data_IF_519145498783
#
_entry.id   IF_519145498783
#
_cell.length_a   1.000
_cell.length_b   1.000
_cell.length_c   1.000
_cell.angle_alpha   90.00
_cell.angle_beta   90.00
_cell.angle_gamma   90.00
#
_symmetry.space_group_name_H-M   'P 1'
#
loop_
_entity.id
_entity.type
_entity.pdbx_description
1 polymer ?
#
# COMPACT_ATOMS: atom_id res chain seq x y z
N UNK A 1 -1.00 8.61 5.74
CA UNK A 1 -1.76 8.30 4.32
C UNK A 1 -1.88 6.34 4.20
N UNK A 2 -3.06 6.48 4.31
CA UNK A 2 -3.59 5.08 3.78
C UNK A 2 -3.31 4.62 2.31
N UNK A 3 -2.49 3.77 2.21
CA UNK A 3 -2.23 3.08 1.05
C UNK A 3 -2.72 1.66 0.81
N UNK A 4 -3.14 1.16 0.12
CA UNK A 4 -3.93 0.22 -0.28
C UNK A 4 -2.90 -0.61 -1.65
N UNK A 5 -2.21 -1.87 -1.15
CA UNK A 5 -1.74 -2.74 -2.60
C UNK A 5 -2.05 -4.00 -2.31
N UNK A 6 -2.47 -4.29 -4.00
CA UNK A 6 -2.61 -6.31 -3.92
C UNK A 6 -1.37 -6.64 -4.55
N UNK A 7 -0.01 -7.17 -4.34
CA UNK A 7 0.33 -8.18 -5.02
C UNK A 7 -0.08 -9.23 -4.84
N UNK A 8 -0.50 -9.90 -6.71
CA UNK A 8 -0.78 -11.45 -7.06
C UNK A 8 0.18 -11.72 -7.44
N UNK A 9 0.58 -13.32 -7.08
CA UNK A 9 0.92 -14.47 -7.01
C UNK A 9 1.00 -14.93 -8.31
N UNK A 10 1.64 -14.96 -9.75
CA UNK A 10 1.37 -15.61 -10.35
C UNK A 10 1.25 -17.44 -10.16
N UNK A 11 0.41 -18.32 -10.62
CA UNK A 11 0.35 -19.58 -10.50
C UNK A 11 1.74 -19.99 -10.71
N UNK A 12 2.12 -21.26 -10.54
CA UNK A 12 3.07 -22.03 -10.24
C UNK A 12 3.22 -22.04 -11.79
N UNK A 13 4.23 -22.21 -12.59
CA UNK A 13 4.47 -23.03 -13.70
C UNK A 13 4.44 -24.64 -13.52
N UNK A 14 4.07 -25.38 -14.90
CA UNK A 14 3.49 -26.69 -15.10
C UNK A 14 5.19 -27.73 -14.57
N UNK A 15 6.06 -26.91 -14.18
CA UNK A 15 7.31 -27.85 -14.00
C UNK A 15 7.59 -27.03 -12.57
N UNK A 16 7.35 -26.82 -11.96
CA UNK A 16 7.44 -27.05 -10.07
C UNK A 16 8.58 -26.08 -9.85
N UNK A 17 8.94 -24.56 -10.15
CA UNK A 17 10.05 -23.97 -9.97
C UNK A 17 8.90 -22.66 -9.30
N UNK A 18 9.58 -22.13 -7.74
CA UNK A 18 9.34 -21.87 -6.73
C UNK A 18 9.09 -20.14 -7.68
N UNK A 19 8.57 -18.74 -7.46
CA UNK A 19 8.37 -17.72 -8.40
C UNK A 19 9.21 -17.18 -8.22
N UNK A 20 10.11 -16.60 -8.93
CA UNK A 20 11.28 -15.33 -8.93
C UNK A 20 10.59 -14.47 -8.48
N UNK A 21 11.12 -12.77 -8.06
CA UNK A 21 10.93 -11.51 -7.52
C UNK A 21 10.05 -10.99 -9.10
N UNK A 22 10.65 -11.10 -10.16
CA UNK A 22 10.11 -11.21 -11.17
C UNK A 22 8.81 -11.56 -11.84
N UNK A 23 8.53 -13.00 -11.40
CA UNK A 23 7.11 -13.69 -11.65
C UNK A 23 5.84 -13.00 -10.89
N UNK A 24 6.11 -12.00 -10.04
CA UNK A 24 5.08 -11.55 -9.21
C UNK A 24 4.26 -10.58 -9.71
N UNK A 25 2.73 -10.55 -10.55
CA UNK A 25 2.21 -9.30 -11.32
C UNK A 25 2.29 -7.85 -10.30
N UNK A 26 2.44 -6.88 -11.04
CA UNK A 26 2.55 -5.33 -10.86
C UNK A 26 1.54 -5.48 -9.25
N UNK A 27 1.89 -4.51 -8.78
CA UNK A 27 0.98 -3.87 -7.29
C UNK A 27 -0.10 -3.08 -8.04
N UNK A 28 -1.22 -3.24 -7.82
CA UNK A 28 -2.23 -2.30 -7.74
C UNK A 28 -2.41 -1.25 -6.37
N UNK A 29 -2.49 0.05 -6.83
CA UNK A 29 -2.62 1.09 -6.28
C UNK A 29 -4.29 1.68 -5.70
N UNK A 30 -5.05 1.65 -4.69
CA UNK A 30 -6.64 2.51 -4.39
C UNK A 30 -6.26 3.10 -4.07
N UNK A 31 -5.89 4.07 -2.82
CA UNK A 31 -5.92 4.65 -2.58
C UNK A 31 -4.54 5.61 -1.73
N UNK A 32 -4.30 7.11 -1.35
CA UNK A 32 -3.20 7.31 -1.16
C UNK A 32 -2.07 7.62 -1.85
N UNK A 33 -0.60 8.16 -1.85
CA UNK A 33 0.40 8.65 -2.64
C UNK A 33 1.19 7.20 -2.28
N UNK A 34 1.68 7.00 -3.50
CA UNK A 34 2.89 5.78 -3.95
C UNK A 34 3.74 5.87 -5.17
N UNK A 35 4.78 5.30 -4.97
CA UNK A 35 5.29 5.36 -6.20
C UNK A 35 4.66 4.39 -6.90
N UNK A 36 3.96 3.57 -6.96
CA UNK A 36 3.15 2.68 -7.60
C UNK A 36 2.38 3.06 -9.18
N UNK A 37 2.71 2.70 -10.00
CA UNK A 37 1.77 3.08 -11.53
C UNK A 37 1.16 3.08 -11.97
N UNK A 38 0.42 1.73 -11.34
CA UNK A 38 -1.02 1.27 -11.70
C UNK A 38 -1.51 0.85 -10.51
N UNK A 39 -3.06 1.72 -10.80
CA UNK A 39 -4.18 2.12 -10.05
C UNK A 39 -5.31 1.53 -10.63
N UNK A 40 -6.25 1.15 -9.30
CA UNK A 40 -7.23 0.80 -9.69
C UNK A 40 -8.23 1.33 -9.43
N UNK A 41 -9.42 0.99 -10.41
CA UNK A 41 -10.36 1.70 -10.54
C UNK A 41 -11.45 1.36 -9.84
N UNK A 42 -12.58 2.13 -8.82
CA UNK A 42 -13.75 2.46 -8.47
C UNK A 42 -14.59 1.72 -9.44
N UNK A 43 -15.49 1.09 -9.59
CA UNK A 43 -16.15 0.57 -10.28
C UNK A 43 -17.63 0.95 -9.93
N UNK A 44 -18.03 1.49 -8.65
CA UNK A 44 -19.18 1.44 -7.71
C UNK A 44 -18.99 1.94 -6.22
N UNK A 45 -19.58 3.04 -5.57
CA UNK A 45 -19.96 3.19 -4.55
C UNK A 45 -21.43 3.42 -3.70
N UNK A 46 -21.08 3.14 -2.75
CA UNK A 46 -22.37 3.07 -2.02
C UNK A 46 -22.42 3.83 -0.36
N UNK A 47 -23.04 4.34 -0.42
CA UNK A 47 -22.57 5.42 1.27
C UNK A 47 -24.05 5.47 1.87
N UNK A 48 -24.14 5.03 3.41
CA UNK A 48 -25.26 4.88 4.46
C UNK A 48 -24.79 5.72 5.73
N UNK A 49 -25.30 5.69 6.43
CA UNK A 49 -25.18 6.77 7.73
C UNK A 49 -23.76 6.29 8.44
N UNK A 50 -23.57 5.08 8.65
CA UNK A 50 -22.91 4.22 8.81
C UNK A 50 -21.60 3.30 8.37
N UNK A 51 -22.00 3.20 7.02
CA UNK A 51 -21.19 2.18 6.43
C UNK A 51 -20.49 3.08 4.18
N UNK A 52 -19.61 2.68 4.30
CA UNK A 52 -18.99 3.51 2.86
C UNK A 52 -18.83 1.85 2.06
N UNK A 53 -19.03 1.65 0.81
CA UNK A 53 -18.65 0.47 -0.03
C UNK A 53 -18.26 0.97 -0.81
N UNK A 54 -17.42 0.31 -1.42
CA UNK A 54 -16.54 0.46 -2.67
C UNK A 54 -16.61 -0.68 -3.38
N UNK A 55 -16.52 -0.59 -4.88
CA UNK A 55 -16.37 -1.98 -5.53
C UNK A 55 -15.13 -1.43 -6.58
N UNK A 56 -14.01 -2.18 -5.91
CA UNK A 56 -12.70 -1.67 -6.49
C UNK A 56 -12.37 -2.97 -7.59
N UNK A 57 -12.39 -2.42 -8.95
CA UNK A 57 -11.71 -3.18 -10.05
C UNK A 57 -9.59 -3.40 -10.04
N UNK A 58 -9.17 -4.05 -9.22
CA UNK A 58 -7.29 -4.24 -9.77
C UNK A 58 -6.83 -5.26 -10.82
N UNK A 59 -6.67 -4.47 -11.85
CA UNK A 59 -6.45 -5.66 -12.99
C UNK A 59 -7.18 -6.60 -12.92
N UNK A 60 -7.10 -7.79 -13.01
CA UNK A 60 -8.07 -8.88 -13.27
C UNK A 60 -9.03 -9.26 -12.08
N UNK A 61 -8.70 -8.94 -11.15
CA UNK A 61 -9.47 -8.88 -9.46
C UNK A 61 -10.11 -7.75 -9.39
N UNK A 62 -11.31 -8.48 -8.94
CA UNK A 62 -12.63 -7.08 -8.66
C UNK A 62 -12.89 -7.49 -6.95
N UNK A 63 -13.28 -6.73 -6.51
CA UNK A 63 -13.55 -6.91 -4.67
C UNK A 63 -14.25 -5.74 -4.26
N UNK A 64 -14.76 -5.85 -2.71
CA UNK A 64 -15.70 -4.42 -2.27
C UNK A 64 -14.85 -4.40 -0.99
N UNK A 65 -14.56 -3.34 -0.53
CA UNK A 65 -14.30 -2.47 0.11
C UNK A 65 -14.89 -1.88 0.92
N UNK A 66 -15.05 -2.07 2.60
CA UNK A 66 -16.29 -1.69 3.30
C UNK A 66 -15.55 -0.97 4.16
N UNK A 67 -15.73 0.66 4.22
CA UNK A 67 -15.67 1.11 5.97
C UNK A 67 -17.07 1.03 6.97
N UNK A 68 -16.80 0.87 8.25
CA UNK A 68 -18.01 0.65 8.78
C UNK A 68 -17.15 1.61 10.02
N UNK A 69 -18.15 2.25 10.51
CA UNK A 69 -18.01 3.13 11.80
C UNK A 69 -19.31 2.65 12.50
N UNK A 70 -19.03 2.30 13.86
CA UNK A 70 -20.07 2.10 14.59
C UNK A 70 -20.49 2.81 15.67
N UNK A 71 -22.32 2.87 15.60
CA UNK A 71 -22.92 3.76 16.42
C UNK A 71 -23.19 2.90 17.66
N UNK A 72 -22.54 3.32 18.84
CA UNK A 72 -22.80 2.84 20.48
C UNK A 72 -23.46 3.41 20.94
N UNK A 73 -24.86 3.42 20.53
CA UNK A 73 -26.18 4.45 21.37
C UNK A 73 -26.06 4.93 23.25
N UNK A 74 -25.50 3.96 23.92
CA UNK A 74 -24.94 3.95 25.28
C UNK A 74 -23.74 3.99 25.78
N UNK A 75 -22.85 4.36 24.79
CA UNK A 75 -21.62 4.28 25.38
C UNK A 75 -20.49 5.99 24.51
N UNK A 76 -21.08 6.70 25.44
CA UNK A 76 -20.50 8.28 24.70
C UNK A 76 -19.14 7.84 24.69
N UNK A 77 -18.62 7.35 25.74
CA UNK A 77 -16.95 6.97 25.83
C UNK A 77 -16.25 6.90 24.41
N UNK A 78 -17.11 5.57 23.72
CA UNK A 78 -16.66 4.82 22.63
C UNK A 78 -16.97 5.80 21.74
N UNK A 79 -17.90 6.82 21.37
CA UNK A 79 -18.55 7.55 20.32
C UNK A 79 -17.28 8.39 20.20
N UNK A 80 -16.38 8.66 21.10
CA UNK A 80 -15.68 10.25 21.33
C UNK A 80 -14.91 9.38 20.68
N UNK A 81 -14.33 8.15 20.46
CA UNK A 81 -12.75 7.83 20.02
C UNK A 81 -13.17 7.65 18.26
N UNK A 82 -12.45 8.62 17.66
CA UNK A 82 -12.60 8.78 16.36
C UNK A 82 -11.75 7.25 15.63
N UNK A 83 -12.45 5.91 15.18
CA UNK A 83 -12.10 4.89 14.75
C UNK A 83 -13.10 4.50 13.51
N UNK A 84 -12.52 3.49 12.59
CA UNK A 84 -12.95 2.65 11.76
C UNK A 84 -12.67 1.50 11.29
N UNK A 85 -13.88 0.77 11.03
CA UNK A 85 -13.15 -0.88 10.27
C UNK A 85 -13.14 -0.56 9.12
N UNK A 86 -12.22 -1.37 8.22
CA UNK A 86 -12.16 -1.40 6.66
C UNK A 86 -11.89 -2.91 6.96
N UNK A 87 -13.43 -3.56 6.26
CA UNK A 87 -13.63 -5.04 5.61
C UNK A 87 -13.46 -4.90 3.82
N UNK A 88 -12.52 -6.08 3.99
CA UNK A 88 -12.00 -6.52 1.97
C UNK A 88 -12.76 -7.91 2.24
N UNK A 89 -13.58 -7.82 0.71
CA UNK A 89 -14.36 -9.28 1.02
C UNK A 89 -14.82 -9.70 -0.61
N UNK A 90 -15.23 -10.62 -1.24
CA UNK A 90 -16.06 -10.70 -2.62
C UNK A 90 -15.19 -10.70 -3.75
N UNK A 91 -13.38 -11.25 -3.91
CA UNK A 91 -13.10 -11.32 -4.40
C UNK A 91 -13.39 -11.95 -5.99
N UNK A 92 -13.72 -11.48 -7.09
CA UNK A 92 -13.66 -11.98 -7.72
C UNK A 92 -12.49 -11.87 -9.30
N UNK A 93 -12.28 -13.07 -9.48
CA UNK A 93 -11.28 -12.98 -10.87
C UNK A 93 -11.71 -13.12 -12.08
N UNK A 94 -11.76 -11.93 -13.00
CA UNK A 94 -12.26 -12.10 -14.54
C UNK A 94 -11.33 -13.29 -15.79
N UNK A 95 -10.19 -13.06 -15.25
CA UNK A 95 -9.50 -13.65 -16.06
C UNK A 95 -10.08 -15.47 -15.71
N UNK A 96 -10.47 -15.83 -14.78
CA UNK A 96 -10.54 -17.29 -14.63
C UNK A 96 -9.72 -18.51 -13.55
N UNK A 97 -8.53 -17.38 -13.76
CA UNK A 97 -7.45 -18.13 -13.06
C UNK A 97 -7.25 -17.99 -11.38
N UNK A 98 -6.72 -19.21 -11.15
CA UNK A 98 -7.04 -18.83 -9.50
C UNK A 98 -5.45 -17.65 -9.25
N UNK A 99 -5.73 -17.25 -8.21
CA UNK A 99 -4.98 -15.80 -7.71
C UNK A 99 -4.92 -16.20 -5.90
N UNK A 100 -3.69 -15.47 -5.75
CA UNK A 100 -3.17 -15.51 -4.24
C UNK A 100 -3.09 -14.26 -4.46
N UNK A 101 -3.75 -13.60 -3.30
CA UNK A 101 -4.01 -12.18 -2.54
C UNK A 101 -3.39 -11.86 -1.83
N UNK A 102 -2.40 -10.51 -1.74
CA UNK A 102 -2.65 -10.24 -0.47
C UNK A 102 -2.88 -8.39 -0.22
N UNK A 103 -2.82 -8.39 0.80
CA UNK A 103 -3.26 -6.66 1.06
C UNK A 103 -2.42 -6.04 2.19
N UNK A 104 -2.03 -4.47 1.56
CA UNK A 104 -1.04 -3.89 2.75
C UNK A 104 -1.92 -2.48 2.90
N UNK A 105 -1.63 -1.70 3.96
CA UNK A 105 -2.28 -1.09 4.33
C UNK A 105 -1.23 -0.22 5.23
N UNK A 106 -1.31 1.23 4.73
CA UNK A 106 0.13 1.72 6.00
C UNK A 106 -0.83 3.34 6.01
N UNK A 107 -0.44 4.18 7.37
CA UNK A 107 -0.93 5.48 8.02
C UNK A 107 0.37 6.34 8.08
N UNK A 108 0.70 6.83 7.00
CA UNK A 108 2.06 7.74 7.46
C UNK A 108 1.17 8.85 8.13
N UNK A 109 1.81 8.95 9.76
CA UNK A 109 1.84 10.32 10.23
C UNK A 109 2.31 11.59 10.08
N UNK A 110 1.64 12.31 8.78
CA UNK A 110 2.33 13.48 8.77
C UNK A 110 1.76 14.71 9.36
N UNK A 111 2.86 15.42 10.56
CA UNK A 111 2.82 16.86 10.56
C UNK A 111 2.48 17.70 8.98
N UNK A 112 1.69 18.47 8.37
CA UNK A 112 1.98 19.19 8.16
C UNK A 112 2.48 20.51 8.40
N UNK A 113 3.72 20.68 8.47
CA UNK A 113 4.83 21.52 8.29
C UNK A 113 4.40 22.71 7.46
N UNK A 114 3.39 23.85 7.03
CA UNK A 114 3.39 24.35 5.96
C UNK A 114 5.00 25.11 5.44
N UNK A 115 5.53 25.67 6.22
CA UNK A 115 6.53 25.92 5.55
C UNK A 115 7.27 25.19 4.25
N UNK A 116 7.43 24.09 4.02
CA UNK A 116 8.55 23.03 3.57
C UNK A 116 7.96 22.58 2.52
N UNK A 117 6.58 23.56 1.45
CA UNK A 117 6.58 23.07 0.03
C UNK A 117 6.71 23.95 -0.89
N UNK A 118 7.30 25.20 -0.64
CA UNK A 118 8.02 26.10 -1.30
C UNK A 118 9.09 26.07 -1.96
N UNK A 119 9.94 24.09 -1.70
CA UNK A 119 11.49 24.37 -1.88
C UNK A 119 11.61 23.11 -2.78
N UNK A 120 10.90 22.48 -3.30
CA UNK A 120 10.90 20.63 -3.67
C UNK A 120 9.89 20.14 -4.95
N UNK A 121 10.39 21.20 -6.02
CA UNK A 121 10.02 21.24 -7.56
C UNK A 121 11.09 21.42 -8.32
N UNK A 122 12.27 21.09 -8.29
CA UNK A 122 12.91 21.03 -9.60
C UNK A 122 14.55 20.90 -9.23
N UNK A 123 15.03 20.27 -9.89
CA UNK A 123 16.83 19.39 -9.54
C UNK A 123 17.31 19.21 -8.13
N UNK A 124 17.07 18.02 -7.32
CA UNK A 124 18.54 16.86 -6.88
C UNK A 124 18.20 16.09 -6.61
N UNK A 125 17.82 15.17 -7.51
CA UNK A 125 17.82 12.79 -8.07
C UNK A 125 18.66 13.07 -8.81
N UNK A 126 20.30 13.33 -8.80
CA UNK A 126 20.89 12.24 -9.36
C UNK A 126 22.32 12.27 -8.40
N UNK A 127 22.22 11.73 -7.64
CA UNK A 127 23.56 11.20 -6.69
C UNK A 127 24.06 9.64 -7.11
N UNK A 128 25.58 9.54 -7.41
CA UNK A 128 25.30 8.40 -7.78
C UNK A 128 25.73 7.07 -7.18
N UNK A 129 25.49 6.26 -6.58
CA UNK A 129 26.22 5.31 -5.59
C UNK A 129 27.37 5.20 -5.64
N UNK A 130 27.96 5.63 -5.01
CA UNK A 130 29.50 5.15 -4.56
C UNK A 130 29.77 4.40 -3.46
N UNK A 131 29.85 3.42 -3.75
CA UNK A 131 30.62 2.22 -2.49
C UNK A 131 31.54 3.10 -1.19
N UNK A 132 30.79 2.73 -0.16
CA UNK A 132 31.76 3.36 0.78
C UNK A 132 31.87 2.13 1.36
N UNK A 133 33.07 1.46 1.63
CA UNK A 133 33.31 0.04 1.97
C UNK A 133 34.87 0.01 2.28
N UNK A 134 36.09 0.96 1.61
CA UNK A 134 37.28 0.33 1.61
C UNK A 134 38.18 1.75 2.71
N UNK A 135 37.54 3.06 3.23
CA UNK A 135 38.41 4.31 3.54
C UNK A 135 38.00 4.23 4.79
N UNK A 136 37.10 3.97 5.18
CA UNK A 136 35.96 4.16 6.65
C UNK A 136 36.58 2.65 7.58
N UNK A 137 37.02 2.06 7.08
CA UNK A 137 37.68 0.63 7.69
C UNK A 137 38.90 0.48 8.24
N UNK A 138 39.44 1.49 7.56
CA UNK A 138 41.14 1.94 7.76
C UNK A 138 41.43 2.71 8.62
N UNK A 139 40.08 3.90 8.99
CA UNK A 139 40.55 4.86 10.07
C UNK A 139 40.33 4.14 11.53
N UNK A 140 39.48 2.99 11.44
CA UNK A 140 39.04 2.24 12.96
C UNK A 140 40.56 1.19 13.26
N UNK A 141 41.28 0.63 12.38
CA UNK A 141 42.24 -0.21 12.95
C UNK A 141 43.53 0.98 13.47
N UNK A 142 43.47 2.10 12.79
CA UNK A 142 45.01 2.81 12.56
C UNK A 142 44.73 3.78 14.13
N UNK A 143 43.83 3.38 15.28
CA UNK A 143 43.64 3.88 16.47
C UNK A 143 43.77 3.08 18.23
N UNK A 144 44.62 1.70 17.65
CA UNK A 144 44.67 0.74 18.53
C UNK A 144 46.37 0.11 18.69
N UNK A 145 47.55 1.12 17.96
CA UNK A 145 48.51 1.11 18.23
C UNK A 145 49.14 2.48 18.57
#
# INVERSE_FOLDING_TARGET
MAGFRIPTVKPPNKNGRSSSHKDIWPPYQWLGYSDITNFSTTAASEITSTSTIFTIQAGPMKFNATFFTPVEPNDYGRQSIPFTYLFVDGFVADDGNPHSIQLYSDITGGQLNPHWMAGRATMDYLRPMVRQDEKAMREVIGRLQ
#
